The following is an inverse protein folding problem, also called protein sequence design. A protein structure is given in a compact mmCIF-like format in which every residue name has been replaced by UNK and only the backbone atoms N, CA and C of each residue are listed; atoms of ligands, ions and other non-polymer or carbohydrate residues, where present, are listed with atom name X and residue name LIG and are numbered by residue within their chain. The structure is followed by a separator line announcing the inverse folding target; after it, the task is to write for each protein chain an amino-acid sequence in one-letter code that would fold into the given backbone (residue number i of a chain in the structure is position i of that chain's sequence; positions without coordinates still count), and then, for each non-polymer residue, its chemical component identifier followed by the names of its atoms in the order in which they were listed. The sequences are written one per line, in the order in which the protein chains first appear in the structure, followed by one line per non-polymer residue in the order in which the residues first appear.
data_IF_745658959270
#
_entry.id   IF_745658959270
#
_cell.length_a   1.000
_cell.length_b   1.000
_cell.length_c   1.000
_cell.angle_alpha   90.00
_cell.angle_beta   90.00
_cell.angle_gamma   90.00
#
_symmetry.space_group_name_H-M   'P 1'
#
loop_
_entity.id
_entity.type
_entity.pdbx_description
1 polymer ?
#
# COMPACT_ATOMS: atom_id res chain seq x y z
N UNK A 1 13.33 30.79 21.69
CA UNK A 1 12.45 29.37 21.58
C UNK A 1 12.21 29.53 20.36
N UNK A 2 12.20 28.83 19.47
CA UNK A 2 11.77 28.74 18.25
C UNK A 2 10.67 27.32 18.01
N UNK A 3 9.62 27.59 18.42
CA UNK A 3 8.81 26.52 18.00
C UNK A 3 8.52 26.36 16.48
N UNK A 4 9.55 25.62 15.89
CA UNK A 4 9.65 24.95 14.46
C UNK A 4 7.79 24.34 14.91
N UNK A 5 6.56 24.71 14.87
CA UNK A 5 5.81 23.81 14.44
C UNK A 5 5.40 23.31 12.84
N UNK A 6 6.42 22.13 12.39
CA UNK A 6 6.09 21.79 11.11
C UNK A 6 4.45 21.53 11.79
N UNK A 7 4.11 22.21 10.82
CA UNK A 7 2.41 21.89 10.27
C UNK A 7 2.65 21.02 9.33
N UNK A 8 2.16 19.62 9.31
CA UNK A 8 1.51 18.66 8.20
C UNK A 8 1.32 19.55 6.84
N UNK A 9 1.91 19.53 5.85
CA UNK A 9 1.07 20.58 4.97
C UNK A 9 -0.06 19.02 4.18
N UNK A 10 -1.12 19.65 4.89
CA UNK A 10 -1.99 19.76 3.64
C UNK A 10 -1.77 19.86 1.71
N UNK A 11 -1.40 19.10 1.66
CA UNK A 11 -1.13 19.04 -0.10
C UNK A 11 -1.96 17.64 -0.74
N UNK A 12 -3.12 18.61 -0.64
CA UNK A 12 -3.87 17.62 -2.06
C UNK A 12 -3.82 18.61 -2.98
N UNK A 13 -3.40 17.00 -3.95
CA UNK A 13 -2.90 17.11 -5.14
C UNK A 13 -3.61 17.24 -6.15
N UNK A 14 -3.65 18.13 -7.64
CA UNK A 14 -4.38 17.48 -8.16
C UNK A 14 -3.86 17.81 -9.95
N UNK A 15 -4.37 17.39 -10.94
CA UNK A 15 -4.03 17.44 -12.25
C UNK A 15 -4.04 19.06 -12.77
N UNK A 16 -3.18 19.85 -13.63
CA UNK A 16 -3.15 20.86 -13.98
C UNK A 16 -2.84 20.65 -15.64
N UNK A 17 -3.23 20.09 -16.85
CA UNK A 17 -2.69 19.34 -17.42
C UNK A 17 -1.86 18.48 -17.78
N UNK A 18 -0.49 18.28 -17.91
CA UNK A 18 0.13 17.31 -18.13
C UNK A 18 0.77 17.12 -16.52
N UNK A 19 0.73 18.33 -15.78
CA UNK A 19 1.21 18.26 -14.12
C UNK A 19 0.66 18.16 -12.96
N UNK A 20 1.23 17.40 -12.07
CA UNK A 20 0.35 17.45 -10.82
C UNK A 20 0.98 18.69 -10.04
N UNK A 21 0.15 19.09 -9.49
CA UNK A 21 0.26 20.69 -8.30
C UNK A 21 -0.17 20.16 -7.10
N UNK A 22 0.43 21.06 -6.30
CA UNK A 22 -0.42 21.41 -4.94
C UNK A 22 -1.55 22.03 -4.93
N UNK A 23 -2.09 22.54 -4.23
CA UNK A 23 -3.24 23.27 -3.83
C UNK A 23 -3.00 25.11 -3.62
N UNK A 24 -1.27 25.37 -4.09
CA UNK A 24 -1.16 26.41 -4.37
C UNK A 24 -0.88 26.94 -5.81
N UNK A 25 -1.12 25.82 -6.60
CA UNK A 25 -0.89 25.82 -7.81
C UNK A 25 1.22 25.32 -8.28
N UNK A 26 2.14 25.11 -7.33
CA UNK A 26 3.03 24.57 -7.32
C UNK A 26 3.21 23.21 -7.82
N UNK A 27 4.30 22.91 -9.00
CA UNK A 27 4.20 21.96 -9.27
C UNK A 27 5.03 20.57 -8.38
N UNK A 28 4.56 19.82 -8.33
CA UNK A 28 5.08 18.15 -7.89
C UNK A 28 5.65 17.04 -8.41
N UNK A 29 7.06 16.63 -8.46
CA UNK A 29 7.32 15.64 -9.00
C UNK A 29 7.12 14.54 -7.89
N UNK A 30 6.54 13.60 -7.58
CA UNK A 30 6.72 12.32 -7.42
C UNK A 30 7.73 11.63 -7.69
N UNK A 31 8.75 11.09 -6.87
CA UNK A 31 10.06 10.72 -6.73
C UNK A 31 9.70 9.26 -5.82
N UNK A 32 9.46 8.24 -6.68
CA UNK A 32 8.64 7.17 -5.69
C UNK A 32 9.90 6.18 -5.54
N UNK A 33 9.65 5.70 -4.49
CA UNK A 33 10.44 4.00 -4.31
C UNK A 33 8.92 3.01 -4.18
N UNK A 34 8.99 1.94 -4.81
CA UNK A 34 8.18 0.85 -4.15
C UNK A 34 8.33 0.44 -3.32
N UNK A 35 7.54 -0.24 -2.30
CA UNK A 35 7.15 -0.69 -1.19
C UNK A 35 6.21 -2.22 -1.40
N UNK A 36 6.44 -3.24 -1.21
CA UNK A 36 5.99 -4.25 -0.91
C UNK A 36 5.20 -4.52 0.19
N UNK A 37 3.68 -4.83 -0.09
CA UNK A 37 2.78 -5.16 1.50
C UNK A 37 2.00 -6.06 1.07
N UNK A 38 1.85 -6.31 -0.17
CA UNK A 38 0.83 -7.32 -1.17
C UNK A 38 0.88 -8.81 -0.61
N UNK A 39 2.44 -9.29 -0.33
CA UNK A 39 2.65 -10.78 -0.40
C UNK A 39 1.61 -11.29 1.07
N UNK A 40 2.12 -13.00 0.81
CA UNK A 40 1.16 -13.97 1.46
C UNK A 40 1.38 -13.53 3.30
N UNK A 41 2.04 -12.57 3.84
CA UNK A 41 2.39 -12.20 5.32
C UNK A 41 1.56 -10.75 5.00
N UNK A 42 1.20 -10.36 4.36
CA UNK A 42 0.15 -8.65 4.32
C UNK A 42 0.72 -8.08 4.89
N UNK A 43 2.58 -7.60 5.27
CA UNK A 43 3.08 -6.80 5.92
C UNK A 43 3.92 -6.28 5.12
N UNK A 44 4.53 -4.91 5.23
CA UNK A 44 5.34 -4.55 4.82
C UNK A 44 7.09 -4.93 4.38
N UNK A 45 7.33 -5.57 3.72
CA UNK A 45 8.37 -5.93 3.59
C UNK A 45 9.58 -5.29 4.54
N UNK A 46 11.06 -6.44 4.94
CA UNK A 46 11.54 -5.42 5.94
C UNK A 46 11.62 -5.22 6.71
N UNK A 47 10.09 -4.80 7.42
CA UNK A 47 9.95 -4.98 8.81
C UNK A 47 10.35 -5.88 9.94
N UNK A 48 11.29 -6.97 9.23
CA UNK A 48 11.77 -7.92 10.46
C UNK A 48 12.91 -7.65 10.45
N UNK A 49 13.71 -6.87 9.80
CA UNK A 49 15.13 -6.38 9.84
C UNK A 49 15.64 -5.47 10.22
N UNK A 50 14.58 -3.99 10.20
CA UNK A 50 14.82 -3.03 10.56
C UNK A 50 13.86 -2.23 11.63
N UNK A 51 13.82 -1.52 12.02
CA UNK A 51 12.98 -0.28 12.66
C UNK A 51 13.00 0.24 11.54
N UNK A 52 10.85 0.51 11.67
CA UNK A 52 9.93 1.27 10.72
C UNK A 52 11.05 2.74 9.72
N UNK A 53 11.46 3.47 11.45
CA UNK A 53 11.69 4.81 10.97
C UNK A 53 13.23 4.64 10.92
N UNK A 54 14.06 3.79 10.70
CA UNK A 54 15.27 3.63 10.34
C UNK A 54 15.25 3.46 8.23
N UNK A 55 13.93 2.69 8.04
CA UNK A 55 13.72 2.67 6.26
C UNK A 55 13.38 3.62 6.11
N UNK A 56 12.27 4.43 6.60
CA UNK A 56 11.57 5.93 5.90
C UNK A 56 12.60 6.55 5.92
N UNK A 57 13.64 6.49 6.91
CA UNK A 57 14.51 8.12 6.87
C UNK A 57 15.90 7.67 5.83
N UNK A 58 15.89 6.30 5.56
CA UNK A 58 16.96 6.03 4.57
C UNK A 58 16.04 6.42 2.61
N UNK A 59 14.89 6.30 2.71
CA UNK A 59 14.30 6.62 1.53
C UNK A 59 13.75 7.91 2.04
N UNK A 60 13.95 8.83 2.57
CA UNK A 60 14.07 10.03 2.28
C UNK A 60 15.55 11.03 2.00
N UNK A 61 16.63 10.22 2.58
CA UNK A 61 17.82 10.48 2.29
C UNK A 61 18.50 10.30 1.16
N UNK A 62 17.94 8.97 0.56
CA UNK A 62 17.86 9.10 -0.87
C UNK A 62 17.24 9.73 -2.09
N UNK A 63 16.49 10.83 -1.12
CA UNK A 63 15.68 11.92 -2.06
C UNK A 63 14.43 11.79 -2.56
N UNK A 64 14.08 10.48 -1.83
CA UNK A 64 12.64 10.08 -2.80
C UNK A 64 11.66 10.87 -1.67
N UNK A 65 10.41 11.15 -2.07
CA UNK A 65 9.52 12.07 -1.89
C UNK A 65 7.95 11.19 -1.11
N UNK A 66 7.68 10.06 -1.99
CA UNK A 66 6.60 9.19 -1.91
C UNK A 66 6.82 7.37 -1.56
N UNK A 67 6.53 6.72 -1.46
CA UNK A 67 6.47 5.29 -1.49
C UNK A 67 4.83 5.15 -2.38
N UNK A 68 5.49 3.95 -3.15
CA UNK A 68 4.23 3.29 -3.77
C UNK A 68 3.72 2.22 -2.74
N UNK A 69 2.66 2.06 -1.97
CA UNK A 69 2.48 1.25 -0.98
C UNK A 69 1.79 0.29 -1.49
N UNK A 70 2.14 -1.23 -1.77
CA UNK A 70 1.03 -2.18 -2.49
C UNK A 70 -0.12 -3.12 -1.60
N UNK A 71 -0.96 -3.38 -2.07
CA UNK A 71 -1.79 -4.27 -1.07
C UNK A 71 -2.51 -4.97 -2.09
N UNK A 72 -2.90 -6.22 -1.28
CA UNK A 72 -4.06 -7.53 -2.16
C UNK A 72 -5.28 -7.05 -1.39
N UNK A 73 -6.28 -7.33 -2.65
CA UNK A 73 -7.61 -6.88 -2.74
C UNK A 73 -8.26 -7.71 -1.53
N UNK A 74 -7.89 -9.19 -1.31
CA UNK A 74 -8.36 -9.44 0.04
C UNK A 74 -8.04 -8.96 1.11
N UNK A 75 -7.39 -8.22 1.50
CA UNK A 75 -7.69 -7.23 2.39
C UNK A 75 -8.02 -6.39 2.55
N UNK A 76 -8.91 -5.94 2.04
CA UNK A 76 -9.99 -5.25 1.92
C UNK A 76 -11.49 -5.98 1.91
N UNK A 77 -11.40 -7.09 1.33
CA UNK A 77 -12.47 -7.37 1.00
C UNK A 77 -12.74 -8.91 1.69
N UNK A 78 -11.72 -9.52 2.29
CA UNK A 78 -11.76 -10.41 2.72
C UNK A 78 -11.68 -10.23 4.43
N UNK A 79 -12.29 -10.37 5.35
CA UNK A 79 -12.27 -10.48 6.62
C UNK A 79 -11.41 -11.13 7.00
N UNK A 80 -11.45 -12.81 6.99
CA UNK A 80 -10.86 -13.98 7.21
C UNK A 80 -9.45 -13.47 7.10
N UNK A 81 -8.59 -12.66 6.25
CA UNK A 81 -7.19 -12.17 6.26
C UNK A 81 -7.40 -10.75 6.88
N UNK A 82 -8.37 -10.06 6.45
CA UNK A 82 -8.08 -8.59 7.32
C UNK A 82 -8.08 -8.56 8.65
N UNK A 83 -8.71 -9.58 9.70
CA UNK A 83 -8.89 -9.91 10.95
C UNK A 83 -7.85 -10.55 11.20
N UNK A 84 -7.07 -11.20 10.70
CA UNK A 84 -5.51 -11.83 11.16
C UNK A 84 -4.76 -10.80 11.87
N UNK A 85 -4.15 -11.04 13.05
CA UNK A 85 -2.86 -10.36 13.30
C UNK A 85 -1.58 -10.36 12.39
N UNK A 86 -0.68 -10.08 12.73
CA UNK A 86 0.20 -9.85 11.81
C UNK A 86 1.14 -10.89 12.93
N UNK A 87 1.15 -11.11 13.79
CA UNK A 87 1.25 -12.43 14.88
C UNK A 87 0.81 -13.74 14.19
N UNK A 88 -0.57 -13.46 13.99
CA UNK A 88 -1.60 -14.92 13.43
C UNK A 88 -0.85 -15.42 11.64
N UNK A 89 -0.62 -14.17 11.37
CA UNK A 89 -0.43 -14.33 9.89
C UNK A 89 0.88 -15.39 9.67
N UNK A 90 2.07 -14.36 10.40
CA UNK A 90 3.31 -15.08 10.02
C UNK A 90 3.51 -16.67 11.15
N UNK A 91 2.99 -16.63 11.94
CA UNK A 91 2.55 -17.93 12.52
C UNK A 91 1.96 -19.13 11.95
N UNK A 92 0.77 -18.69 11.20
CA UNK A 92 0.14 -19.63 10.20
C UNK A 92 1.30 -20.38 8.91
N UNK A 93 2.16 -19.28 8.34
CA UNK A 93 2.58 -19.51 7.15
C UNK A 93 4.64 -19.51 7.77
N UNK A 94 4.44 -20.33 9.23
CA UNK A 94 5.55 -20.69 9.80
C UNK A 94 6.91 -20.07 10.25
N UNK A 95 6.62 -18.48 9.68
CA UNK A 95 7.78 -17.87 9.79
C UNK A 95 8.22 -17.08 10.96
N UNK A 96 8.46 -18.15 11.98
CA UNK A 96 9.01 -17.51 13.10
C UNK A 96 9.94 -16.87 13.52
N UNK A 97 11.03 -17.09 12.89
CA UNK A 97 12.35 -16.29 12.87
C UNK A 97 12.06 -14.74 12.23
N UNK A 98 11.22 -14.39 11.42
CA UNK A 98 11.20 -13.02 10.80
C UNK A 98 10.26 -12.88 11.57
N UNK A 99 8.82 -13.43 12.77
CA UNK A 99 8.42 -12.92 13.84
C UNK A 99 8.84 -12.21 14.69
N UNK A 100 10.08 -12.86 15.11
CA UNK A 100 10.82 -12.56 16.12
C UNK A 100 11.59 -11.59 16.14
N UNK A 101 12.30 -11.40 14.69
CA UNK A 101 12.64 -10.13 13.90
C UNK A 101 11.81 -8.64 14.16
N UNK A 102 10.28 -8.87 13.41
CA UNK A 102 9.59 -7.84 13.83
C UNK A 102 9.26 -7.21 15.09
N UNK A 103 9.48 -8.63 16.08
CA UNK A 103 8.76 -7.97 18.04
C UNK A 103 10.33 -7.07 17.98
N UNK A 104 11.50 -7.75 18.07
CA UNK A 104 12.79 -7.04 18.23
C UNK A 104 12.62 -5.12 17.87
N UNK A 105 12.09 -5.44 16.24
CA UNK A 105 12.35 -4.29 15.50
C UNK A 105 11.25 -3.34 15.71
N UNK A 106 10.03 -4.06 15.97
CA UNK A 106 8.54 -3.27 15.84
C UNK A 106 7.58 -3.78 16.32
N UNK A 107 7.77 -4.16 17.73
CA UNK A 107 6.88 -4.71 18.45
C UNK A 107 5.67 -4.03 18.71
N UNK A 108 5.20 -2.83 18.56
CA UNK A 108 4.17 -2.56 18.57
C UNK A 108 2.82 -2.97 17.51
N UNK A 109 3.47 -3.73 16.28
CA UNK A 109 2.60 -4.54 15.19
C UNK A 109 2.19 -5.33 14.76
N UNK A 110 2.78 -5.77 16.26
CA UNK A 110 2.50 -7.65 16.15
C UNK A 110 1.20 -7.73 16.25
N UNK A 111 0.57 -7.88 17.21
CA UNK A 111 -0.53 -7.59 18.00
C UNK A 111 -1.91 -7.00 16.85
N UNK A 112 -1.60 -5.77 16.12
CA UNK A 112 -2.59 -5.19 15.27
C UNK A 112 -3.13 -6.40 14.22
N UNK A 113 -4.21 -6.12 13.76
CA UNK A 113 -4.64 -6.71 12.38
C UNK A 113 -4.28 -6.26 11.23
N UNK A 114 -4.13 -7.63 10.21
CA UNK A 114 -3.10 -7.07 8.99
C UNK A 114 -3.91 -5.75 8.63
N UNK A 115 -4.68 -5.38 8.93
CA UNK A 115 -5.39 -3.91 8.07
C UNK A 115 -5.06 -3.01 8.77
N UNK A 116 -5.12 -3.17 10.15
CA UNK A 116 -4.82 -1.83 11.23
C UNK A 116 -3.09 -1.53 10.65
N UNK A 117 -2.26 -3.11 10.28
CA UNK A 117 -0.31 -2.83 10.53
C UNK A 117 -0.50 -1.88 9.29
N UNK A 118 -1.21 -2.29 8.29
CA UNK A 118 -1.29 -1.69 6.97
C UNK A 118 -1.72 -0.13 7.00
N UNK A 119 -2.47 -0.01 7.64
CA UNK A 119 -2.96 1.37 8.21
C UNK A 119 -1.80 2.24 8.72
N UNK A 120 -1.45 1.13 9.56
CA UNK A 120 -0.12 1.66 10.99
C UNK A 120 1.24 2.26 9.71
N UNK A 121 1.45 1.33 9.18
CA UNK A 121 2.28 2.23 7.96
C UNK A 121 2.12 3.16 6.89
N UNK A 122 1.00 3.42 6.49
CA UNK A 122 0.88 4.89 6.11
C UNK A 122 0.94 5.56 6.92
N UNK A 123 0.47 5.35 8.41
CA UNK A 123 0.55 6.77 9.52
C UNK A 123 2.33 7.36 9.43
N UNK A 124 2.86 6.05 9.59
CA UNK A 124 4.16 6.52 10.24
C UNK A 124 5.13 6.62 9.02
N UNK A 125 4.47 6.34 7.26
CA UNK A 125 5.59 7.25 6.32
C UNK A 125 4.89 8.51 6.46
N UNK A 126 3.81 9.25 6.64
CA UNK A 126 3.57 10.59 6.87
C UNK A 126 3.62 10.79 7.81
N UNK A 127 4.29 10.85 9.16
CA UNK A 127 5.15 11.37 10.03
C UNK A 127 6.47 10.84 9.64
N UNK A 128 7.31 10.70 8.58
CA UNK A 128 8.41 10.41 8.25
C UNK A 128 8.02 11.85 6.79
N UNK A 129 7.40 12.48 6.56
CA UNK A 129 7.21 13.05 5.82
C UNK A 129 6.85 12.60 4.21
N UNK A 130 6.65 11.42 3.89
CA UNK A 130 6.39 10.53 3.06
C UNK A 130 4.75 10.32 2.61
N UNK A 131 4.62 11.15 1.14
CA UNK A 131 3.10 10.70 0.56
C UNK A 131 3.36 9.50 0.23
N UNK A 132 2.18 8.59 0.17
CA UNK A 132 1.56 7.02 -0.40
C UNK A 132 0.79 7.34 -1.30
N UNK A 133 1.25 6.58 -2.49
CA UNK A 133 0.33 5.97 -3.74
C UNK A 133 -0.08 4.67 -3.46
N UNK A 134 -1.61 4.30 -2.92
CA UNK A 134 -1.76 2.82 -2.76
C UNK A 134 -1.85 2.63 -3.97
N UNK A 135 -1.28 0.98 -4.00
CA UNK A 135 -1.45 0.36 -5.09
C UNK A 135 -2.04 -0.99 -5.50
N UNK A 136 -3.40 -1.21 -5.74
CA UNK A 136 -4.12 -2.40 -5.73
C UNK A 136 -3.02 -3.68 -6.45
N UNK A 137 -2.66 -4.47 -5.93
CA UNK A 137 -1.41 -5.05 -6.67
C UNK A 137 -1.88 -6.41 -7.32
N UNK A 138 -2.24 -7.05 -6.42
CA UNK A 138 -2.98 -8.32 -6.55
C UNK A 138 -4.75 -8.59 -6.00
N UNK A 139 -5.25 -9.72 -6.13
CA UNK A 139 -6.28 -10.06 -4.99
C UNK A 139 -6.37 -10.80 -4.19
N UNK A 140 -5.27 -11.77 -4.64
CA UNK A 140 -5.15 -12.93 -3.50
C UNK A 140 -3.92 -12.30 -3.30
N UNK A 141 -3.42 -12.59 -1.28
CA UNK A 141 -1.89 -12.18 -1.26
C UNK A 141 -0.95 -12.96 -1.74
N UNK A 142 0.44 -12.53 -2.10
CA UNK A 142 1.07 -13.56 -2.88
C UNK A 142 1.74 -12.54 -4.02
N UNK A 143 2.99 -13.87 -5.14
CA UNK A 143 3.72 -13.09 -6.07
C UNK A 143 3.01 -13.02 -7.27
N UNK A 144 3.14 -11.88 -7.80
CA UNK A 144 2.60 -11.86 -9.44
C UNK A 144 3.83 -11.93 -10.76
N UNK A 145 3.60 -11.77 -11.84
CA UNK A 145 2.68 -10.95 -12.31
C UNK A 145 2.69 -12.16 -13.80
N UNK A 146 2.45 -13.51 -13.91
CA UNK A 146 2.34 -14.30 -15.21
C UNK A 146 1.15 -14.02 -15.69
N UNK A 147 1.13 -14.32 -17.06
CA UNK A 147 -0.03 -14.77 -17.68
C UNK A 147 -1.15 -15.83 -17.11
N UNK A 148 -0.78 -16.19 -15.97
CA UNK A 148 -1.63 -17.19 -15.84
C UNK A 148 -1.71 -17.63 -13.97
N UNK A 149 -2.12 -16.88 -13.17
CA UNK A 149 -1.80 -16.02 -11.98
C UNK A 149 -3.54 -15.88 -11.45
N UNK A 150 -4.28 -15.98 -12.35
CA UNK A 150 -5.58 -16.08 -12.61
C UNK A 150 -5.57 -14.55 -12.06
N UNK A 151 -5.10 -13.41 -12.01
CA UNK A 151 -4.94 -12.05 -11.97
C UNK A 151 -4.97 -11.01 -12.64
N UNK A 152 -4.77 -11.26 -14.27
CA UNK A 152 -3.97 -10.73 -15.33
C UNK A 152 -5.24 -9.42 -15.85
N UNK A 153 -6.57 -10.10 -16.45
CA UNK A 153 -7.81 -9.27 -16.54
C UNK A 153 -9.11 -9.12 -15.88
N UNK A 154 -9.77 -8.65 -16.01
CA UNK A 154 -11.26 -8.74 -15.59
C UNK A 154 -11.81 -10.09 -15.92
N UNK A 155 -12.54 -10.61 -14.74
CA UNK A 155 -13.32 -12.06 -14.96
C UNK A 155 -12.38 -13.29 -14.60
N UNK A 156 -10.78 -12.71 -14.75
CA UNK A 156 -9.37 -13.77 -14.07
C UNK A 156 -10.53 -14.55 -13.15
N UNK A 157 -9.73 -15.88 -12.84
CA UNK A 157 -10.20 -16.63 -11.67
C UNK A 157 -10.35 -15.35 -10.11
N UNK A 158 -9.45 -15.03 -9.87
CA UNK A 158 -9.04 -13.75 -8.39
C UNK A 158 -9.69 -12.54 -8.68
N UNK A 159 -9.77 -12.15 -10.15
CA UNK A 159 -10.00 -10.71 -10.19
C UNK A 159 -11.35 -10.50 -11.14
N UNK A 160 -12.33 -10.30 -9.77
CA UNK A 160 -13.73 -9.67 -9.90
C UNK A 160 -14.12 -8.18 -9.91
N UNK A 161 -14.62 -7.69 -11.32
CA UNK A 161 -14.69 -6.70 -10.99
C UNK A 161 -15.27 -5.62 -10.09
N UNK A 162 -16.39 -6.23 -9.58
CA UNK A 162 -16.94 -5.91 -8.59
C UNK A 162 -16.89 -6.06 -6.98
N UNK A 163 -16.56 -6.89 -7.16
CA UNK A 163 -15.44 -7.73 -5.85
C UNK A 163 -14.41 -5.86 -5.55
N UNK A 164 -13.46 -6.08 -7.11
CA UNK A 164 -12.50 -4.84 -7.00
C UNK A 164 -13.06 -3.11 -6.68
N UNK A 165 -13.90 -2.75 -7.32
CA UNK A 165 -14.71 -1.70 -7.02
C UNK A 165 -14.88 -1.79 -5.78
N UNK A 166 -15.16 -2.43 -4.58
CA UNK A 166 -15.94 -2.62 -3.53
C UNK A 166 -14.54 -2.36 -2.81
N UNK A 167 -13.28 -3.04 -2.72
CA UNK A 167 -12.37 -3.09 -2.65
C UNK A 167 -11.41 -1.31 -2.25
N UNK A 168 -11.60 -1.06 -3.44
CA UNK A 168 -11.02 0.29 -4.09
C UNK A 168 -12.08 1.28 -3.13
N UNK A 169 -13.32 1.09 -2.62
CA UNK A 169 -13.90 2.17 -2.45
C UNK A 169 -14.02 2.03 -1.06
N UNK A 170 -13.55 0.86 -0.45
CA UNK A 170 -13.16 0.25 1.03
C UNK A 170 -11.85 1.29 1.92
N UNK A 171 -11.01 0.89 0.76
CA UNK A 171 -9.48 1.93 0.92
C UNK A 171 -9.51 2.77 0.46
N UNK A 172 -10.55 4.19 -0.24
CA UNK A 172 -10.78 5.30 -0.34
C UNK A 172 -11.27 5.65 1.15
N UNK A 173 -12.27 5.12 1.32
CA UNK A 173 -12.94 5.35 2.77
C UNK A 173 -11.87 5.16 3.91
N UNK A 174 -11.48 4.74 4.08
CA UNK A 174 -10.27 4.05 5.36
C UNK A 174 -9.34 5.03 5.08
N UNK A 175 -8.78 5.58 4.37
CA UNK A 175 -7.72 6.82 3.88
C UNK A 175 -8.59 7.78 4.03
N UNK A 176 -9.51 8.24 3.82
CA UNK A 176 -10.04 9.50 3.39
C UNK A 176 -9.89 10.79 4.46
N UNK A 177 -9.66 11.04 5.65
CA UNK A 177 -8.78 11.91 6.48
C UNK A 177 -7.11 11.80 6.63
N UNK A 178 -6.60 10.73 5.96
CA UNK A 178 -5.44 10.70 5.83
C UNK A 178 -4.71 11.24 4.72
N UNK A 179 -3.88 12.28 5.54
CA UNK A 179 -3.31 13.44 4.79
C UNK A 179 -2.16 13.30 3.57
N UNK A 180 -1.10 12.17 3.86
CA UNK A 180 -0.31 12.07 3.33
C UNK A 180 -0.52 10.54 2.29
N UNK A 181 -1.76 10.35 1.70
CA UNK A 181 -2.11 9.26 0.58
C UNK A 181 -2.38 10.64 -0.19
N UNK A 182 -1.86 10.26 -1.48
CA UNK A 182 -2.10 11.31 -2.48
C UNK A 182 -2.60 10.72 -3.70
N UNK A 183 -2.56 9.20 -3.59
CA UNK A 183 -3.15 9.09 -4.38
C UNK A 183 -4.02 7.19 -4.69
N UNK A 184 -4.20 6.81 -5.59
CA UNK A 184 -4.61 4.99 -5.61
C UNK A 184 -4.12 4.55 -6.88
N UNK A 185 -3.25 3.94 -7.19
CA UNK A 185 -2.90 2.85 -8.53
C UNK A 185 -4.33 1.84 -8.16
N UNK A 186 -5.04 1.74 -9.25
CA UNK A 186 -6.08 1.06 -9.54
C UNK A 186 -5.97 -0.59 -9.32
N UNK A 187 -5.17 -0.58 -10.50
CA UNK A 187 -4.85 -2.09 -10.78
C UNK A 187 -3.66 -2.00 -11.44
N UNK A 188 -2.49 -2.95 -10.34
CA UNK A 188 -1.56 -3.43 -10.96
C UNK A 188 -1.12 -4.47 -12.31
N UNK A 189 -0.56 -3.67 -13.14
CA UNK A 189 -0.52 -4.80 -14.39
C UNK A 189 -1.13 -5.20 -15.05
N UNK A 190 -2.40 -4.60 -15.40
CA UNK A 190 -3.66 -5.41 -16.71
C UNK A 190 -2.46 -6.04 -17.49
N UNK A 191 -2.99 -7.47 -17.60
CA UNK A 191 -2.58 -8.38 -18.50
C UNK A 191 -3.13 -9.68 -18.92
N UNK A 192 -2.09 -10.34 -19.62
CA UNK A 192 -3.42 -11.68 -20.35
C UNK A 192 -4.12 -11.60 -21.42
N UNK A 193 -4.50 -12.76 -22.02
CA UNK A 193 -5.17 -13.28 -22.50
C UNK A 193 -6.13 -12.51 -22.98
N UNK A 194 -7.32 -12.10 -21.52
CA UNK A 194 -8.58 -11.53 -22.05
C UNK A 194 -8.70 -10.05 -22.52
N UNK A 195 -6.97 -9.44 -22.80
CA UNK A 195 -6.84 -8.09 -22.98
C UNK A 195 -7.58 -7.72 -24.66
N UNK A 196 -8.47 -8.03 -24.97
CA UNK A 196 -9.25 -7.45 -26.26
C UNK A 196 -9.87 -6.40 -26.04
N UNK A 197 -10.28 -5.63 -27.28
CA UNK A 197 -10.88 -3.85 -27.37
C UNK A 197 -12.63 -4.28 -27.00
N UNK A 198 -12.83 -5.58 -27.30
CA UNK A 198 -14.20 -5.39 -26.29
C UNK A 198 -14.66 -5.62 -25.40
N UNK A 199 -13.80 -6.20 -24.90
CA UNK A 199 -13.56 -7.13 -23.33
C UNK A 199 -12.93 -5.35 -22.50
N UNK A 200 -12.87 -4.14 -22.77
CA UNK A 200 -12.44 -3.25 -21.99
C UNK A 200 -13.61 -2.24 -21.91
N UNK A 201 -14.59 -2.19 -23.47
CA UNK A 201 -15.70 -1.47 -23.34
C UNK A 201 -16.86 -2.12 -22.68
N UNK A 202 -16.63 -3.08 -21.94
CA UNK A 202 -17.90 -3.73 -21.26
C UNK A 202 -17.61 -3.63 -19.87
#
# INVERSE_FOLDING_TARGET
MIVTQTQPMIMSLHTNSRWIVNDRGDRVKLACVNWPSHLEPVLAEGLNKRPFDAIAKEIVEMGFNCVRLTWPLYLATNDSISSLTVQQSFRNLGLSDSLTGIADNNPSIINLSLIQAFQWVVRKLGENNLMVILDNHISVPGWCCSGRDGNGFFGDEYFNPEQWLEGLAKMATLFNNTQNVVGMSLRNELRGHGQDVTTWYK
#
